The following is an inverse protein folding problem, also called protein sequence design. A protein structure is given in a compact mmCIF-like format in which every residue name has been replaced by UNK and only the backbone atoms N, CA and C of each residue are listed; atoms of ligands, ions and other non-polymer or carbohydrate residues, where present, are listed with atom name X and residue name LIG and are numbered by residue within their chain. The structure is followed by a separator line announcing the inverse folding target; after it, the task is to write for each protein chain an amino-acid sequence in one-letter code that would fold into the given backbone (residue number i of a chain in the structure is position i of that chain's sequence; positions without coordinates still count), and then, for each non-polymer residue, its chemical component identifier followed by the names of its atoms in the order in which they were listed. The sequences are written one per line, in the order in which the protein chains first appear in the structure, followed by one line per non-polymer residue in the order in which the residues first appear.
data_IF_534015543153
#
_entry.id   IF_534015543153
#
_cell.length_a   1.000
_cell.length_b   1.000
_cell.length_c   1.000
_cell.angle_alpha   90.00
_cell.angle_beta   90.00
_cell.angle_gamma   90.00
#
_symmetry.space_group_name_H-M   'P 1'
#
loop_
_entity.id
_entity.type
_entity.pdbx_description
1 polymer ?
#
# COMPACT_ATOMS: atom_id res chain seq x y z
N UNK A 1 -1.04 -7.05 21.44
CA UNK A 1 -2.45 -6.33 21.27
C UNK A 1 -2.53 -6.58 19.87
N UNK A 2 -4.02 -7.76 19.37
CA UNK A 2 -4.22 -8.05 18.21
C UNK A 2 -5.13 -6.43 17.92
N UNK A 3 -4.38 -5.87 16.95
CA UNK A 3 -6.62 -4.92 16.40
C UNK A 3 -7.36 -5.70 15.28
N UNK A 4 -8.04 -5.21 15.68
CA UNK A 4 -9.32 -6.12 14.94
C UNK A 4 -10.20 -4.74 13.83
N UNK A 5 -9.05 -4.30 13.25
CA UNK A 5 -10.14 -3.25 12.23
C UNK A 5 -10.17 -4.14 11.37
N UNK A 6 -11.24 -4.97 11.34
CA UNK A 6 -11.93 -5.87 10.16
C UNK A 6 -12.68 -5.31 9.19
N UNK A 7 -13.03 -4.88 8.10
CA UNK A 7 -13.94 -4.62 7.21
C UNK A 7 -14.60 -5.20 6.23
N UNK A 8 -15.73 -4.90 5.70
CA UNK A 8 -16.73 -5.75 4.17
C UNK A 8 -16.09 -4.61 2.93
N UNK A 9 -15.54 -3.45 3.39
CA UNK A 9 -15.50 -2.69 2.45
C UNK A 9 -13.69 -1.90 2.14
N UNK A 10 -13.17 -1.21 1.85
CA UNK A 10 -12.09 -0.56 1.96
C UNK A 10 -12.58 0.17 3.25
N UNK A 11 -13.46 1.19 2.87
CA UNK A 11 -13.66 2.65 3.96
C UNK A 11 -13.98 1.97 5.01
N UNK A 12 -14.99 0.56 5.54
CA UNK A 12 -14.81 0.54 6.55
C UNK A 12 -13.96 -0.17 7.10
N UNK A 13 -12.92 -0.38 6.90
CA UNK A 13 -11.51 -0.95 6.96
C UNK A 13 -10.72 0.53 7.71
N UNK A 14 -10.63 1.28 6.77
CA UNK A 14 -9.66 2.04 6.79
C UNK A 14 -10.33 3.38 7.87
N UNK A 15 -12.06 3.34 8.09
CA UNK A 15 -12.71 3.89 9.22
C UNK A 15 -12.36 3.54 10.58
N UNK A 16 -12.96 1.87 10.57
CA UNK A 16 -11.74 1.34 12.01
C UNK A 16 -10.45 1.85 12.39
N UNK A 17 -9.35 1.67 11.19
CA UNK A 17 -8.25 1.89 11.29
C UNK A 17 -7.71 3.47 11.91
N UNK A 18 -8.69 3.87 11.42
CA UNK A 18 -8.66 5.68 12.13
C UNK A 18 -9.00 5.71 13.54
N UNK A 19 -10.10 4.78 13.82
CA UNK A 19 -11.27 5.08 15.06
C UNK A 19 -10.22 4.23 16.49
N UNK A 20 -9.47 3.59 15.89
CA UNK A 20 -8.36 2.93 16.75
C UNK A 20 -7.08 3.34 16.82
N UNK A 21 -7.46 4.57 16.69
CA UNK A 21 -6.17 6.13 16.94
C UNK A 21 -4.93 5.21 15.89
N UNK A 22 -4.62 4.35 15.10
CA UNK A 22 -3.61 3.50 14.20
C UNK A 22 -3.39 4.25 12.59
N UNK A 23 -4.08 4.44 12.26
CA UNK A 23 -4.17 5.51 11.04
C UNK A 23 -4.14 7.05 11.60
N UNK A 24 -3.42 7.44 12.20
CA UNK A 24 -3.18 9.19 12.72
C UNK A 24 -3.08 9.99 11.96
N UNK A 25 -2.72 10.32 10.83
CA UNK A 25 -2.80 11.62 9.77
C UNK A 25 -4.00 11.49 9.15
N UNK A 26 -4.97 12.13 8.27
CA UNK A 26 -5.54 12.71 7.36
C UNK A 26 -5.13 12.24 5.84
N UNK A 27 -3.79 12.49 5.52
CA UNK A 27 -2.71 12.08 4.73
C UNK A 27 -2.34 10.39 4.40
N UNK A 28 -2.16 9.92 5.69
CA UNK A 28 -2.33 8.50 5.28
C UNK A 28 -3.63 8.01 5.14
N UNK A 29 -4.61 8.37 6.10
CA UNK A 29 -6.36 8.29 5.49
C UNK A 29 -6.66 7.78 4.37
N UNK A 30 -5.70 9.36 3.50
CA UNK A 30 -6.90 9.56 2.09
C UNK A 30 -6.34 8.77 1.03
N UNK A 31 -5.35 8.28 1.77
CA UNK A 31 -4.29 7.79 0.62
C UNK A 31 -4.54 6.08 0.94
N UNK A 32 -5.04 5.05 1.90
CA UNK A 32 -5.60 4.30 2.06
C UNK A 32 -6.60 4.12 1.48
N UNK A 33 -7.53 5.56 1.65
CA UNK A 33 -8.89 5.25 0.48
C UNK A 33 -9.15 5.51 -0.28
N UNK A 34 -7.69 5.94 -0.95
CA UNK A 34 -7.56 5.59 -2.24
C UNK A 34 -7.52 4.58 -3.42
N UNK A 35 -6.26 3.85 -2.39
CA UNK A 35 -5.74 2.65 -2.82
C UNK A 35 -6.40 1.54 -2.15
N UNK A 36 -7.65 0.64 -3.24
CA UNK A 36 -8.34 0.02 -2.16
C UNK A 36 -7.39 -1.60 -2.48
N UNK A 37 -7.23 -1.92 -0.87
CA UNK A 37 -6.63 -3.00 -0.71
C UNK A 37 -6.85 -4.52 -1.70
N UNK A 38 -8.47 -4.12 -1.96
CA UNK A 38 -8.96 -5.52 -2.93
C UNK A 38 -7.87 -5.51 -4.17
N UNK A 39 -7.62 -4.69 -4.58
CA UNK A 39 -6.25 -4.75 -5.86
C UNK A 39 -5.30 -5.20 -5.85
N UNK A 40 -4.81 -5.42 -4.49
CA UNK A 40 -3.79 -5.82 -3.87
C UNK A 40 -3.89 -7.34 -3.65
N UNK A 41 -4.90 -7.61 -3.12
CA UNK A 41 -5.30 -8.59 -2.21
C UNK A 41 -6.48 -9.55 -2.33
N UNK A 42 -5.06 -10.59 -3.49
CA UNK A 42 -6.98 -11.40 -4.49
C UNK A 42 -7.06 -12.83 -3.89
N UNK A 43 -7.12 -13.24 -2.45
CA UNK A 43 -7.78 -14.16 -1.45
C UNK A 43 -8.80 -13.31 -1.20
N UNK A 44 -9.78 -14.39 -0.57
CA UNK A 44 -11.14 -13.65 -0.14
C UNK A 44 -10.94 -13.11 1.08
N UNK A 45 -11.95 -12.12 1.27
CA UNK A 45 -11.95 -11.06 2.69
C UNK A 45 -10.76 -10.12 2.79
N UNK A 46 -10.37 -9.69 1.74
CA UNK A 46 -9.18 -8.65 1.65
C UNK A 46 -9.07 -7.64 3.05
N UNK A 47 -10.19 -7.30 3.49
CA UNK A 47 -10.48 -6.21 4.00
C UNK A 47 -10.15 -6.72 5.88
N UNK A 48 -9.97 -8.07 5.73
CA UNK A 48 -9.44 -8.63 7.10
C UNK A 48 -8.31 -8.18 7.88
N UNK A 49 -8.14 -7.48 9.33
CA UNK A 49 -7.14 -6.77 9.73
C UNK A 49 -5.93 -7.95 10.12
N UNK A 50 -5.62 -8.86 9.17
CA UNK A 50 -4.37 -9.40 9.20
C UNK A 50 -3.52 -9.82 7.86
N UNK A 51 -2.83 -10.52 7.55
CA UNK A 51 -1.52 -10.65 6.48
C UNK A 51 -2.21 -11.70 5.80
N UNK A 52 -2.56 -11.55 4.47
CA UNK A 52 -3.14 -12.53 2.95
C UNK A 52 -1.99 -12.97 2.14
N UNK A 53 -1.94 -14.25 1.89
CA UNK A 53 -1.14 -14.76 0.88
C UNK A 53 -0.85 -13.92 -0.48
N UNK A 54 0.02 -13.73 -1.16
CA UNK A 54 0.41 -13.08 -2.35
C UNK A 54 0.62 -13.78 -3.38
N UNK A 55 1.29 -15.24 -3.16
CA UNK A 55 2.06 -16.44 -3.26
C UNK A 55 3.50 -16.28 -3.06
N UNK A 56 4.66 -17.65 -3.51
CA UNK A 56 6.10 -17.24 -2.94
C UNK A 56 6.30 -16.95 -1.62
N UNK A 57 5.61 -17.94 -0.88
CA UNK A 57 5.64 -18.11 0.66
C UNK A 57 5.94 -16.79 1.77
N UNK A 58 5.49 -15.49 0.47
CA UNK A 58 4.78 -14.10 1.33
C UNK A 58 3.43 -13.43 1.45
N UNK A 59 3.12 -13.05 2.31
CA UNK A 59 2.14 -12.08 2.39
C UNK A 59 2.09 -10.34 2.67
N UNK A 60 0.42 -9.96 1.76
CA UNK A 60 0.32 -8.61 2.32
C UNK A 60 0.28 -8.43 3.34
N UNK A 61 1.01 -7.72 4.17
CA UNK A 61 1.01 -7.31 6.03
C UNK A 61 -0.68 -6.83 5.86
N UNK A 62 -0.71 -6.80 6.87
CA UNK A 62 -2.16 -6.86 7.37
C UNK A 62 -2.51 -5.30 7.70
N UNK A 63 -3.78 -4.87 7.50
CA UNK A 63 -3.87 -3.15 7.22
C UNK A 63 -3.34 -2.14 8.38
N UNK A 64 -3.31 -2.45 9.37
CA UNK A 64 -2.84 -2.16 10.44
C UNK A 64 -1.48 -1.75 10.61
N UNK A 65 -0.68 -2.65 9.87
CA UNK A 65 1.04 -2.70 9.94
C UNK A 65 1.13 -1.17 8.95
N UNK A 66 0.30 -1.34 7.83
CA UNK A 66 0.45 -0.36 6.53
C UNK A 66 -0.26 1.27 6.57
N UNK A 67 -1.23 1.28 8.21
CA UNK A 67 -1.69 2.41 8.77
C UNK A 67 -0.56 2.79 9.72
N UNK A 68 0.16 2.00 10.33
CA UNK A 68 1.46 2.26 10.96
C UNK A 68 2.27 3.17 10.14
N UNK A 69 2.92 2.51 9.23
CA UNK A 69 3.79 2.64 8.93
C UNK A 69 3.54 4.10 7.78
N UNK A 70 2.62 4.37 7.80
CA UNK A 70 2.06 5.87 6.30
C UNK A 70 2.03 6.63 7.32
N UNK A 71 1.22 6.38 8.87
CA UNK A 71 1.69 7.50 9.62
C UNK A 71 2.59 8.16 10.20
N UNK A 72 3.63 7.13 10.76
CA UNK A 72 4.89 7.43 10.95
C UNK A 72 5.75 8.20 10.13
N UNK A 73 5.45 7.63 8.70
CA UNK A 73 6.16 8.43 7.80
C UNK A 73 5.84 9.33 7.05
N UNK A 74 4.22 10.15 7.73
CA UNK A 74 3.54 11.21 6.85
C UNK A 74 4.22 12.57 6.69
N UNK A 75 5.33 13.15 8.04
CA UNK A 75 6.08 13.97 7.32
C UNK A 75 6.44 13.84 6.29
N UNK A 76 7.63 12.55 6.27
CA UNK A 76 8.58 12.12 5.14
C UNK A 76 7.98 11.98 3.87
N UNK A 77 6.63 11.67 3.52
CA UNK A 77 5.94 11.53 2.52
C UNK A 77 5.32 12.91 2.19
N UNK A 78 5.87 14.17 2.09
CA UNK A 78 5.05 15.10 1.68
C UNK A 78 5.31 15.16 0.02
N UNK A 79 4.55 16.32 -0.89
CA UNK A 79 4.59 16.26 -2.40
C UNK A 79 5.75 16.72 -2.61
N UNK A 80 5.97 15.67 -3.98
CA UNK A 80 7.59 16.07 -4.51
C UNK A 80 8.84 15.18 -3.57
N UNK A 81 8.22 14.29 -2.36
CA UNK A 81 9.09 13.55 -1.74
C UNK A 81 9.68 12.22 -2.99
N UNK A 82 10.90 11.83 -2.53
CA UNK A 82 10.82 10.20 -2.78
C UNK A 82 11.14 9.38 -2.32
N UNK A 83 10.44 8.00 -2.86
CA UNK A 83 10.36 7.06 -1.18
C UNK A 83 11.23 6.07 -1.94
N UNK A 84 11.53 4.87 -0.75
CA UNK A 84 12.11 3.67 -0.85
C UNK A 84 11.19 2.34 -0.29
N UNK A 85 11.02 1.58 -1.04
CA UNK A 85 9.92 0.58 -0.67
C UNK A 85 10.82 -0.68 -1.08
N UNK A 86 11.09 -1.39 0.52
CA UNK A 86 11.80 -2.70 0.33
C UNK A 86 11.73 -3.52 0.61
N UNK A 87 11.19 -4.94 0.03
CA UNK A 87 10.32 -5.58 -0.24
C UNK A 87 8.83 -5.71 -0.45
N UNK A 88 8.97 -4.83 -1.82
CA UNK A 88 7.30 -4.50 -2.21
C UNK A 88 6.52 -5.15 -2.53
N UNK A 89 6.49 -6.57 -2.57
CA UNK A 89 5.72 -7.33 -2.38
C UNK A 89 4.44 -7.34 -3.47
N UNK A 90 3.40 -7.02 -2.73
CA UNK A 90 1.72 -6.80 -3.42
C UNK A 90 1.85 -5.35 -3.83
N UNK A 91 2.71 -4.53 -3.84
CA UNK A 91 2.64 -2.91 -3.98
C UNK A 91 2.02 -1.83 -3.51
N UNK A 92 1.13 -2.78 -2.51
CA UNK A 92 0.34 -1.80 -2.26
C UNK A 92 0.52 -0.66 -1.41
N UNK A 93 1.93 -0.99 -0.37
CA UNK A 93 2.15 0.35 0.76
C UNK A 93 3.05 1.37 -0.61
N UNK A 94 4.00 0.89 -1.54
CA UNK A 94 4.48 1.78 -2.77
C UNK A 94 3.42 2.53 -3.09
N UNK A 95 2.18 1.92 -3.40
CA UNK A 95 0.66 2.62 -4.14
C UNK A 95 0.34 3.99 -3.32
N UNK A 96 0.24 3.41 -1.34
CA UNK A 96 0.21 4.00 -0.57
C UNK A 96 0.82 5.63 -0.71
N UNK A 97 1.94 5.45 -0.79
CA UNK A 97 3.17 6.17 -0.60
C UNK A 97 3.49 6.89 -2.01
N UNK A 98 2.96 6.81 -3.32
CA UNK A 98 2.93 7.50 -4.38
C UNK A 98 1.62 8.29 -4.39
N UNK A 99 0.83 8.14 -3.88
CA UNK A 99 -0.46 8.43 -3.82
C UNK A 99 0.26 9.93 -2.34
N UNK A 100 0.28 9.85 -1.12
CA UNK A 100 1.57 10.73 -0.49
C UNK A 100 2.13 11.47 -0.97
N UNK A 101 3.03 11.15 -1.98
CA UNK A 101 4.57 11.84 -2.19
C UNK A 101 3.90 12.86 -3.45
N UNK A 102 2.50 12.48 -3.55
CA UNK A 102 2.08 13.63 -4.99
C UNK A 102 2.43 13.53 -6.21
N UNK A 103 2.06 14.03 -6.64
CA UNK A 103 2.04 14.34 -8.72
C UNK A 103 3.50 14.40 -9.04
N UNK A 104 4.57 15.22 -8.24
CA UNK A 104 5.81 15.69 -8.09
C UNK A 104 7.13 14.73 -7.68
N UNK A 105 6.67 13.71 -6.60
CA UNK A 105 7.12 12.68 -5.88
C UNK A 105 7.06 11.65 -6.99
N UNK A 106 7.95 10.58 -6.21
CA UNK A 106 8.29 9.37 -7.16
C UNK A 106 8.43 8.24 -5.60
N UNK A 107 8.26 6.92 -6.15
CA UNK A 107 8.43 6.09 -5.58
C UNK A 107 9.01 4.93 -6.13
N UNK A 108 9.71 4.26 -5.45
CA UNK A 108 10.45 3.06 -6.12
C UNK A 108 10.63 1.69 -5.16
N UNK A 109 9.83 0.88 -5.49
CA UNK A 109 9.39 -0.72 -4.77
C UNK A 109 10.53 -1.27 -5.08
N UNK A 110 11.30 -2.48 -4.35
CA UNK A 110 12.09 -3.06 -4.68
C UNK A 110 11.81 -4.04 -4.17
N UNK A 111 12.15 -5.49 -5.44
CA UNK A 111 11.61 -6.23 -5.06
C UNK A 111 12.27 -7.63 -5.49
N UNK A 112 13.06 -9.17 -4.88
CA UNK A 112 13.77 -9.85 -5.37
C UNK A 112 13.04 -10.67 -6.27
N UNK A 113 11.49 -11.51 -6.09
CA UNK A 113 10.94 -12.02 -6.63
C UNK A 113 10.54 -11.53 -7.95
N UNK A 114 10.98 -12.17 -9.00
CA UNK A 114 10.57 -11.43 -10.33
C UNK A 114 8.84 -11.32 -10.77
N UNK A 115 8.54 -12.37 -10.19
CA UNK A 115 6.76 -12.31 -10.61
C UNK A 115 5.91 -11.26 -9.43
N UNK A 116 6.45 -11.57 -8.09
CA UNK A 116 5.72 -10.18 -7.40
C UNK A 116 6.25 -8.81 -7.95
N UNK A 117 7.18 -8.43 -8.96
CA UNK A 117 7.03 -7.35 -9.27
C UNK A 117 6.07 -7.35 -10.16
N UNK A 118 5.98 -8.25 -11.08
CA UNK A 118 4.91 -8.15 -12.20
C UNK A 118 3.36 -8.13 -11.82
N UNK A 119 3.08 -8.86 -10.37
CA UNK A 119 2.46 -9.14 -9.55
C UNK A 119 1.62 -7.37 -9.13
N UNK A 120 2.67 -6.69 -8.46
CA UNK A 120 2.38 -5.16 -7.75
C UNK A 120 2.54 -3.85 -9.07
N UNK A 121 2.99 -4.41 -10.64
CA UNK A 121 2.52 -3.44 -11.27
C UNK A 121 1.51 -3.79 -12.03
N UNK A 122 0.64 -4.87 -12.17
CA UNK A 122 -0.91 -5.18 -12.41
C UNK A 122 -1.31 -4.62 -11.67
N UNK A 123 -1.72 -5.19 -10.22
CA UNK A 123 -2.26 -4.79 -9.15
C UNK A 123 -2.44 -3.07 -9.55
N UNK A 124 -1.08 -2.37 -9.11
CA UNK A 124 -1.12 -0.54 -9.69
C UNK A 124 -1.75 -0.21 -10.42
N UNK A 125 -1.67 -1.17 -12.09
CA UNK A 125 -2.09 -0.67 -12.99
C UNK A 125 -3.66 -0.88 -12.84
N UNK A 126 -4.27 -1.36 -12.20
CA UNK A 126 -5.97 -1.97 -12.03
C UNK A 126 -5.99 -1.37 -11.56
N UNK A 127 -5.73 -0.53 -10.39
CA UNK A 127 -6.33 0.48 -9.68
C UNK A 127 -5.89 1.82 -9.62
N UNK A 128 -4.26 1.99 -9.89
CA UNK A 128 -4.44 3.47 -10.04
C UNK A 128 -3.02 3.73 -11.29
N UNK A 129 -3.77 3.19 -12.67
CA UNK A 129 -2.88 3.64 -14.33
C UNK A 129 -2.37 4.59 -13.79
N UNK A 130 -2.10 5.62 -13.43
CA UNK A 130 -1.15 6.79 -13.79
C UNK A 130 -0.55 7.00 -13.24
N UNK A 131 -0.61 6.80 -12.10
CA UNK A 131 1.02 6.42 -11.07
C UNK A 131 2.05 5.72 -12.15
N UNK A 132 1.55 4.75 -12.96
CA UNK A 132 3.08 3.90 -14.04
C UNK A 132 3.23 4.80 -15.19
N UNK A 133 2.10 5.57 -15.82
CA UNK A 133 2.25 5.99 -16.96
C UNK A 133 2.65 7.56 -16.80
N UNK A 134 2.77 8.34 -15.24
CA UNK A 134 3.22 9.25 -14.88
C UNK A 134 4.81 8.89 -14.58
N UNK A 135 5.09 7.89 -14.12
CA UNK A 135 6.34 7.13 -13.64
C UNK A 135 6.63 7.97 -12.43
N UNK A 136 5.51 8.00 -11.31
CA UNK A 136 5.33 8.12 -9.90
C UNK A 136 5.90 7.05 -9.12
N UNK A 137 5.46 5.60 -9.82
CA UNK A 137 5.76 4.15 -9.16
C UNK A 137 6.61 3.62 -10.24
N UNK A 138 7.71 2.84 -9.83
CA UNK A 138 8.40 2.23 -10.28
C UNK A 138 9.10 0.99 -9.56
N UNK A 139 8.58 -0.26 -10.08
CA UNK A 139 9.11 -2.03 -9.23
C UNK A 139 10.10 -2.24 -10.20
N UNK A 140 11.30 -2.46 -9.43
CA UNK A 140 12.72 -2.79 -9.80
C UNK A 140 13.05 -4.06 -8.97
N UNK A 141 13.93 -4.43 -9.72
CA UNK A 141 14.66 -6.29 -9.11
C UNK A 141 16.11 -6.45 -9.42
N UNK A 142 16.34 -7.39 -8.71
CA UNK A 142 17.76 -7.78 -8.91
C UNK A 142 17.97 -8.44 -10.26
N UNK A 143 19.13 -7.76 -11.02
CA UNK A 143 19.07 -8.35 -12.32
C UNK A 143 20.27 -9.79 -11.80
#
# INVERSE_FOLDING_TARGET
MAWHCNGTTNQEMVTKLKDAGILATDRAETAMLTVDRAKYCHESDPYLDRPRRIGYNVTISAPHMHAYALSILSDQLFDGAKALDVGSGSGYLSACMAHMVGSHGRVIGIEHIPELIEISTRNVREDNPHFLKESRIKFIGKR
#
